data_IF_652197641307
#
_entry.id   IF_652197641307
#
_cell.length_a   1.000
_cell.length_b   1.000
_cell.length_c   1.000
_cell.angle_alpha   90.00
_cell.angle_beta   90.00
_cell.angle_gamma   90.00
#
_symmetry.space_group_name_H-M   'P 1'
#
loop_
_entity.id
_entity.type
_entity.pdbx_description
1 polymer ?
#
# COMPACT_ATOMS: atom_id res chain seq x y z
N UNK A 1 -42.84 -8.86 28.33
CA UNK A 1 -41.99 -8.84 27.85
C UNK A 1 -41.06 -8.11 26.97
N UNK A 2 -40.92 -6.84 26.95
CA UNK A 2 -40.14 -6.40 25.80
C UNK A 2 -39.13 -5.63 26.32
N UNK A 3 -38.63 -4.80 27.16
CA UNK A 3 -37.90 -3.89 27.42
C UNK A 3 -36.62 -4.86 27.65
N UNK A 4 -36.43 -5.70 28.17
CA UNK A 4 -34.51 -6.12 27.61
C UNK A 4 -34.24 -6.48 26.46
N UNK A 5 -35.15 -7.18 25.70
CA UNK A 5 -35.02 -7.15 24.10
C UNK A 5 -34.05 -6.26 23.68
N UNK A 6 -35.01 -4.48 23.66
CA UNK A 6 -34.51 -3.50 23.28
C UNK A 6 -33.33 -3.21 23.73
N UNK A 7 -32.86 -3.16 25.04
CA UNK A 7 -31.92 -2.62 25.44
C UNK A 7 -30.49 -3.37 24.96
N UNK A 8 -30.72 -5.04 24.26
CA UNK A 8 -29.70 -5.36 24.28
C UNK A 8 -29.13 -4.94 22.70
N UNK A 9 -30.36 -4.31 21.95
CA UNK A 9 -30.21 -4.19 20.34
C UNK A 9 -29.65 -2.76 20.69
N UNK A 10 -30.12 -1.77 21.61
CA UNK A 10 -29.21 -0.44 21.99
C UNK A 10 -27.83 -0.40 21.63
N UNK A 11 -27.36 -1.56 23.13
CA UNK A 11 -25.97 -2.08 23.25
C UNK A 11 -25.03 -2.15 21.78
N UNK A 12 -25.86 -3.17 21.18
CA UNK A 12 -25.17 -3.58 19.82
C UNK A 12 -24.64 -2.94 19.09
N UNK A 13 -25.94 -1.73 18.80
CA UNK A 13 -26.29 -0.61 17.88
C UNK A 13 -24.80 0.51 18.19
N UNK A 14 -24.69 1.07 19.62
CA UNK A 14 -23.54 1.91 20.15
C UNK A 14 -22.43 1.04 19.65
N UNK A 15 -22.16 -0.33 19.99
CA UNK A 15 -20.59 -1.17 19.89
C UNK A 15 -20.56 -1.34 18.11
N UNK A 16 -21.48 -1.34 17.43
CA UNK A 16 -21.46 -1.17 15.88
C UNK A 16 -20.74 0.00 15.63
N UNK A 17 -22.05 1.28 16.06
CA UNK A 17 -21.50 2.88 15.57
C UNK A 17 -20.00 3.03 15.67
N UNK A 18 -19.14 2.28 17.33
CA UNK A 18 -18.35 2.67 17.59
C UNK A 18 -17.14 1.99 16.46
N UNK A 19 -17.49 0.32 16.16
CA UNK A 19 -16.56 -0.39 15.64
C UNK A 19 -16.45 0.04 13.90
N UNK A 20 -17.86 1.17 13.39
CA UNK A 20 -17.43 1.66 12.06
C UNK A 20 -16.98 3.27 11.98
N UNK A 21 -16.67 3.39 13.40
CA UNK A 21 -16.22 4.85 13.54
C UNK A 21 -14.75 4.44 13.37
N UNK A 22 -14.05 3.43 13.58
CA UNK A 22 -12.92 2.95 13.52
C UNK A 22 -12.47 2.38 12.15
N UNK A 23 -13.35 1.30 11.82
CA UNK A 23 -13.10 0.41 10.76
C UNK A 23 -12.97 1.06 9.30
N UNK A 24 -13.70 2.37 9.21
CA UNK A 24 -14.30 2.78 7.64
C UNK A 24 -12.82 3.99 7.73
N UNK A 25 -11.97 4.41 9.07
CA UNK A 25 -11.50 5.51 7.92
C UNK A 25 -10.14 4.70 8.96
N UNK A 26 -9.97 3.46 9.39
CA UNK A 26 -8.69 2.37 9.08
C UNK A 26 -8.98 1.81 7.41
N UNK A 27 -9.73 1.49 6.92
CA UNK A 27 -9.72 1.23 5.72
C UNK A 27 -9.43 2.00 4.59
N UNK A 28 -10.25 3.46 4.81
CA UNK A 28 -9.75 4.26 3.92
C UNK A 28 -8.16 5.01 3.88
N UNK A 29 -7.57 4.92 5.37
CA UNK A 29 -6.28 4.78 5.47
C UNK A 29 -5.48 4.04 4.47
N UNK A 30 -5.81 2.76 5.04
CA UNK A 30 -4.79 1.62 4.13
C UNK A 30 -5.39 1.88 2.65
N UNK A 31 -6.33 1.64 1.98
CA UNK A 31 -6.31 2.20 0.92
C UNK A 31 -5.91 3.39 0.16
N UNK A 32 -5.30 4.59 0.75
CA UNK A 32 -5.35 5.57 0.26
C UNK A 32 -3.45 5.32 0.54
N UNK A 33 -3.12 4.93 1.27
CA UNK A 33 -1.38 4.35 1.62
C UNK A 33 -1.03 3.30 0.76
N UNK A 34 -1.71 2.45 0.46
CA UNK A 34 -1.23 1.45 -0.67
C UNK A 34 -0.94 2.13 -2.28
N UNK A 35 -2.53 3.32 -2.22
CA UNK A 35 -2.35 4.23 -3.72
C UNK A 35 -1.27 4.80 -3.69
N UNK A 36 -0.74 5.71 -2.66
CA UNK A 36 0.22 6.49 -2.76
C UNK A 36 1.27 5.82 -3.07
N UNK A 37 1.74 4.44 -2.21
CA UNK A 37 2.83 3.79 -2.36
C UNK A 37 2.63 3.31 -4.16
N UNK A 38 2.00 3.00 -4.45
CA UNK A 38 1.96 2.33 -6.15
C UNK A 38 1.95 3.58 -6.80
N UNK A 39 1.58 5.09 -6.74
CA UNK A 39 1.82 6.12 -7.59
C UNK A 39 3.49 6.51 -7.48
N UNK A 40 4.08 6.26 -6.36
CA UNK A 40 5.44 7.02 -6.04
C UNK A 40 6.46 6.16 -6.51
N UNK A 41 6.04 4.72 -6.93
CA UNK A 41 6.61 3.13 -7.07
C UNK A 41 7.44 4.17 -8.83
N UNK A 42 8.92 3.52 -8.34
CA UNK A 42 9.42 4.22 -9.69
C UNK A 42 9.58 3.08 -10.94
N UNK A 43 9.49 3.91 -11.87
CA UNK A 43 8.88 2.79 -13.15
C UNK A 43 10.42 2.59 -13.93
N UNK A 44 10.66 1.19 -14.86
CA UNK A 44 12.19 0.93 -15.71
C UNK A 44 12.71 1.95 -16.45
N UNK A 45 13.74 2.49 -16.07
CA UNK A 45 14.59 3.42 -17.04
C UNK A 45 14.73 4.84 -15.99
N UNK A 46 13.83 4.81 -14.92
CA UNK A 46 14.04 5.78 -13.98
C UNK A 46 15.20 6.01 -13.63
N UNK A 47 16.01 7.42 -13.28
CA UNK A 47 16.99 7.57 -12.44
C UNK A 47 16.94 7.27 -11.06
N UNK A 48 18.10 6.51 -10.51
CA UNK A 48 18.64 6.03 -9.25
C UNK A 48 19.90 6.40 -8.92
N UNK A 49 19.79 6.72 -7.49
CA UNK A 49 21.17 7.20 -7.06
C UNK A 49 21.93 6.52 -6.13
N UNK A 50 21.29 5.15 -5.49
CA UNK A 50 21.92 3.94 -5.10
C UNK A 50 22.30 2.56 -5.45
N UNK A 51 23.27 1.68 -6.11
CA UNK A 51 24.20 0.98 -6.66
C UNK A 51 23.33 0.26 -6.18
N UNK A 52 22.73 -0.72 -6.65
CA UNK A 52 22.28 -2.22 -5.92
C UNK A 52 20.98 -2.22 -5.27
N UNK A 53 20.76 -0.87 -5.53
CA UNK A 53 19.44 -0.52 -4.12
C UNK A 53 18.22 -1.67 -4.97
N UNK A 54 17.33 -2.00 -4.36
CA UNK A 54 16.19 -3.09 -4.72
C UNK A 54 15.20 -2.26 -4.85
N UNK A 55 14.00 -2.31 -5.13
CA UNK A 55 12.48 -1.94 -4.66
C UNK A 55 11.40 -2.59 -6.02
N UNK A 56 10.01 -2.21 -5.51
CA UNK A 56 9.13 -2.80 -6.72
C UNK A 56 8.42 -1.81 -7.25
N UNK A 57 7.77 -2.12 -8.37
CA UNK A 57 7.32 -1.79 -9.17
C UNK A 57 5.69 -1.34 -8.65
N UNK A 58 5.04 -0.79 -9.57
CA UNK A 58 3.54 -0.60 -9.08
C UNK A 58 2.77 -1.87 -9.29
N UNK A 59 3.26 -2.94 -10.14
CA UNK A 59 2.77 -4.42 -10.31
C UNK A 59 3.63 -5.64 -9.68
N UNK A 60 4.20 -4.63 -8.77
CA UNK A 60 4.65 -5.95 -7.75
C UNK A 60 6.05 -6.52 -7.87
N UNK A 61 6.67 -6.29 -9.63
CA UNK A 61 7.86 -6.63 -9.97
C UNK A 61 9.00 -6.06 -9.05
N UNK A 62 9.99 -6.85 -8.62
CA UNK A 62 11.65 -6.80 -7.90
C UNK A 62 12.15 -6.17 -9.08
N UNK A 63 12.82 -4.60 -8.61
CA UNK A 63 13.67 -4.21 -9.76
C UNK A 63 14.74 -4.16 -9.40
N UNK A 64 15.94 -3.88 -9.86
CA UNK A 64 16.74 -3.51 -9.44
C UNK A 64 17.65 -1.99 -9.46
N UNK A 65 18.31 -1.22 -8.89
CA UNK A 65 19.19 0.02 -9.76
C UNK A 65 20.39 -0.20 -10.22
N UNK A 66 20.98 -0.60 -11.53
CA UNK A 66 21.95 -0.71 -11.87
C UNK A 66 22.27 0.06 -13.18
N UNK A 67 23.50 0.29 -13.51
CA UNK A 67 23.75 1.11 -14.68
C UNK A 67 22.94 1.03 -15.91
N UNK A 68 22.64 1.69 -16.72
CA UNK A 68 21.94 1.90 -17.80
C UNK A 68 23.29 0.90 -19.20
N UNK A 69 23.22 0.26 -19.89
CA UNK A 69 23.47 -0.34 -20.74
C UNK A 69 24.75 0.64 -21.53
N UNK A 70 25.56 0.94 -21.74
CA UNK A 70 26.57 1.70 -22.18
C UNK A 70 26.28 3.00 -21.48
N UNK A 71 26.06 3.25 -20.30
CA UNK A 71 26.00 4.40 -19.93
C UNK A 71 26.74 4.84 -18.29
N UNK A 72 27.26 6.09 -17.89
CA UNK A 72 27.42 6.49 -16.46
C UNK A 72 26.43 6.77 -15.75
N UNK A 73 25.25 6.35 -15.87
CA UNK A 73 23.63 6.89 -15.17
C UNK A 73 22.99 5.36 -14.79
N UNK A 74 22.58 5.50 -13.61
CA UNK A 74 21.82 4.62 -12.65
C UNK A 74 20.35 4.87 -12.67
N UNK A 75 20.29 3.54 -13.19
CA UNK A 75 18.29 3.70 -13.75
C UNK A 75 17.45 2.62 -13.03
N UNK A 76 16.54 1.76 -12.69
CA UNK A 76 15.66 1.03 -12.56
C UNK A 76 15.56 -0.12 -13.39
N UNK A 77 16.35 -1.34 -13.41
CA UNK A 77 15.98 -2.15 -13.71
C UNK A 77 15.28 -3.32 -13.48
N UNK A 78 14.20 -4.27 -14.14
CA UNK A 78 13.37 -5.73 -13.85
C UNK A 78 14.58 -6.30 -13.55
N UNK A 79 14.17 -7.01 -12.47
CA UNK A 79 15.25 -8.12 -11.84
C UNK A 79 15.15 -9.25 -13.10
N UNK A 80 16.08 -10.22 -13.11
CA UNK A 80 15.45 -11.10 -14.43
C UNK A 80 14.68 -12.27 -13.08
N UNK A 81 13.88 -12.93 -14.17
CA UNK A 81 12.89 -13.72 -13.29
C UNK A 81 13.84 -15.03 -12.73
N UNK A 82 14.19 -15.26 -11.76
CA UNK A 82 14.71 -16.43 -10.69
C UNK A 82 14.04 -17.53 -10.96
#
# INVERSE_FOLDING_TARGET
MTAAAASKRTHRKIGYLRLVLVVVPTAVLVVLGIGVAQATAPAAGQPCTVRNATTRDASGHTMWCNPAAGGHRMVWHHAPAA
#
